data_IF_748716201464
#
_entry.id   IF_748716201464
#
_cell.length_a   1.000
_cell.length_b   1.000
_cell.length_c   1.000
_cell.angle_alpha   90.00
_cell.angle_beta   90.00
_cell.angle_gamma   90.00
#
_symmetry.space_group_name_H-M   'P 1'
#
loop_
_entity.id
_entity.type
_entity.pdbx_description
1 polymer ?
#
# COMPACT_ATOMS: atom_id res chain seq x y z
N UNK A 1 -11.06 -6.93 -0.96
CA UNK A 1 -11.92 -8.03 -1.72
C UNK A 1 -10.86 -9.05 -2.84
N UNK A 2 -9.95 -8.72 -3.56
CA UNK A 2 -9.02 -9.32 -3.83
C UNK A 2 -8.40 -10.73 -3.38
N UNK A 3 -7.68 -10.30 -2.36
CA UNK A 3 -7.57 -10.94 -1.26
C UNK A 3 -8.10 -12.15 -1.04
N UNK A 4 -9.58 -11.73 -0.39
CA UNK A 4 -10.74 -12.75 -0.28
C UNK A 4 -10.88 -13.86 -1.59
N UNK A 5 -11.27 -13.51 -2.66
CA UNK A 5 -10.79 -14.24 -3.64
C UNK A 5 -10.16 -15.24 -4.33
N UNK A 6 -8.81 -14.39 -3.85
CA UNK A 6 -7.94 -15.72 -3.94
C UNK A 6 -7.45 -16.49 -3.19
N UNK A 7 -8.74 -16.17 -2.04
CA UNK A 7 -8.24 -17.36 -0.55
C UNK A 7 -9.30 -18.66 -0.79
N UNK A 8 -9.07 -19.36 -0.19
CA UNK A 8 -9.98 -20.42 -0.20
C UNK A 8 -11.21 -19.72 0.02
N UNK A 9 -12.10 -20.72 -0.62
CA UNK A 9 -13.40 -19.89 -0.53
C UNK A 9 -14.58 -19.98 1.20
N UNK A 10 -14.15 -21.06 1.68
CA UNK A 10 -14.62 -21.09 3.22
C UNK A 10 -14.31 -19.75 3.92
N UNK A 11 -13.25 -19.18 3.40
CA UNK A 11 -12.97 -17.39 4.29
C UNK A 11 -14.04 -16.33 4.32
N UNK A 12 -13.94 -16.14 2.72
CA UNK A 12 -15.36 -15.81 2.32
C UNK A 12 -16.66 -15.99 2.47
N UNK A 13 -16.76 -17.21 2.48
CA UNK A 13 -18.32 -17.94 2.83
C UNK A 13 -18.83 -17.53 4.62
N UNK A 14 -17.30 -17.88 5.48
CA UNK A 14 -17.04 -17.37 7.21
C UNK A 14 -17.54 -15.64 7.14
N UNK A 15 -16.50 -15.11 6.29
CA UNK A 15 -17.03 -13.28 6.41
C UNK A 15 -18.50 -13.46 6.21
N UNK A 16 -19.22 -13.59 5.23
CA UNK A 16 -20.58 -13.24 4.84
C UNK A 16 -21.46 -13.92 5.78
N UNK A 17 -21.26 -14.77 6.33
CA UNK A 17 -22.13 -15.75 7.19
C UNK A 17 -22.14 -14.87 8.58
N UNK A 18 -20.97 -14.39 9.23
CA UNK A 18 -20.41 -13.38 10.32
C UNK A 18 -21.55 -12.35 10.13
N UNK A 19 -21.02 -11.53 9.14
CA UNK A 19 -21.81 -10.24 8.82
C UNK A 19 -23.37 -10.91 8.71
N UNK A 20 -23.76 -11.37 7.75
CA UNK A 20 -25.06 -11.30 7.88
C UNK A 20 -25.93 -12.12 9.10
N UNK A 21 -25.21 -13.06 9.93
CA UNK A 21 -25.70 -13.10 10.93
C UNK A 21 -25.62 -12.16 12.05
N UNK A 22 -24.78 -11.59 12.42
CA UNK A 22 -24.92 -10.44 13.18
C UNK A 22 -25.42 -8.65 12.84
N UNK A 23 -25.91 -8.70 11.56
CA UNK A 23 -25.65 -7.66 10.84
C UNK A 23 -27.93 -7.76 10.77
N UNK A 24 -28.25 -8.86 10.94
CA UNK A 24 -29.67 -9.37 10.39
C UNK A 24 -30.45 -9.14 9.33
N UNK A 25 -31.69 -8.50 9.41
CA UNK A 25 -32.34 -8.34 8.64
C UNK A 25 -32.31 -6.12 7.94
N UNK A 26 -31.13 -5.60 7.89
CA UNK A 26 -31.40 -4.24 7.72
C UNK A 26 -30.82 -4.02 6.41
N UNK A 27 -31.25 -2.48 6.53
CA UNK A 27 -30.64 -2.13 4.36
C UNK A 27 -29.67 -1.78 4.46
N UNK A 28 -28.75 -1.32 5.52
CA UNK A 28 -27.58 -0.51 5.37
C UNK A 28 -26.64 -0.88 6.76
N UNK A 29 -25.84 -1.60 6.39
CA UNK A 29 -24.62 -1.79 7.42
C UNK A 29 -23.91 -0.52 8.06
N UNK A 30 -23.90 -0.31 9.33
CA UNK A 30 -23.46 1.00 9.97
C UNK A 30 -22.13 0.52 10.64
N UNK A 31 -21.40 1.60 11.07
CA UNK A 31 -20.25 1.55 12.19
C UNK A 31 -20.61 0.76 13.44
N UNK A 32 -21.59 0.53 14.05
CA UNK A 32 -22.01 0.07 15.42
C UNK A 32 -22.34 -2.06 15.20
N UNK A 33 -22.44 -1.86 13.96
CA UNK A 33 -22.71 -3.48 13.53
C UNK A 33 -21.34 -3.87 13.31
N UNK A 34 -20.27 -3.12 13.02
CA UNK A 34 -19.01 -3.58 12.53
C UNK A 34 -18.04 -3.51 14.19
N UNK A 35 -18.52 -3.41 15.31
CA UNK A 35 -18.46 -3.84 16.74
C UNK A 35 -18.23 -5.14 16.92
N UNK A 36 -19.27 -5.95 16.55
CA UNK A 36 -20.25 -7.75 16.51
C UNK A 36 -19.37 -8.32 15.55
N UNK A 37 -18.16 -7.48 14.91
CA UNK A 37 -17.49 -8.52 13.66
C UNK A 37 -16.37 -8.89 13.67
N UNK A 38 -15.09 -9.68 14.57
CA UNK A 38 -14.47 -10.31 14.57
C UNK A 38 -13.59 -10.59 13.32
N UNK A 39 -14.11 -11.43 13.44
CA UNK A 39 -13.84 -12.17 11.70
C UNK A 39 -13.42 -10.97 10.70
N UNK A 40 -14.48 -10.30 10.36
CA UNK A 40 -14.12 -9.08 9.40
C UNK A 40 -13.02 -8.15 9.77
N UNK A 41 -13.12 -7.73 11.11
CA UNK A 41 -11.54 -6.97 11.51
C UNK A 41 -10.04 -7.84 11.58
N UNK A 42 -10.33 -9.05 12.01
CA UNK A 42 -9.48 -9.76 11.38
C UNK A 42 -8.93 -9.96 9.63
N UNK A 43 -9.80 -9.66 8.93
CA UNK A 43 -9.50 -10.04 7.26
C UNK A 43 -8.86 -9.11 7.43
N UNK A 44 -9.70 -7.13 7.85
CA UNK A 44 -8.82 -6.01 7.61
C UNK A 44 -7.76 -6.07 8.34
N UNK A 45 -7.40 -6.35 9.54
CA UNK A 45 -6.12 -6.59 10.38
C UNK A 45 -4.49 -7.93 9.38
N UNK A 46 -5.60 -8.58 8.68
CA UNK A 46 -4.49 -9.80 7.70
C UNK A 46 -4.49 -8.79 6.39
N UNK A 47 -5.21 -8.36 5.67
CA UNK A 47 -4.88 -7.44 4.48
C UNK A 47 -3.74 -6.29 5.05
N UNK A 48 -3.60 -5.54 6.01
CA UNK A 48 -2.61 -4.58 6.19
C UNK A 48 -1.50 -5.14 6.57
N UNK A 49 -1.66 -6.11 7.38
CA UNK A 49 -0.30 -6.95 7.37
C UNK A 49 -0.06 -7.38 5.78
N UNK A 50 -0.30 -8.09 5.02
CA UNK A 50 0.38 -8.25 3.84
C UNK A 50 0.02 -7.38 2.68
N UNK A 51 -0.73 -6.30 2.70
CA UNK A 51 -0.75 -5.42 1.73
C UNK A 51 -1.17 -4.19 2.40
N UNK A 52 0.36 -3.41 3.33
CA UNK A 52 0.35 -2.26 3.64
C UNK A 52 0.21 -1.36 3.04
N UNK A 53 -0.65 -0.38 2.66
CA UNK A 53 -0.48 0.86 1.76
C UNK A 53 0.67 1.57 1.90
N UNK A 54 1.61 1.44 2.76
CA UNK A 54 2.79 2.96 2.91
C UNK A 54 4.20 1.35 2.91
N UNK A 55 4.29 0.55 1.96
CA UNK A 55 5.64 -0.07 2.40
C UNK A 55 6.23 -0.14 3.07
N UNK A 56 7.32 0.74 3.01
CA UNK A 56 8.06 1.78 3.99
C UNK A 56 8.18 2.59 4.54
N UNK A 57 6.91 3.21 5.07
CA UNK A 57 6.03 4.37 5.72
C UNK A 57 6.55 5.65 4.88
N UNK A 58 6.10 6.68 5.86
CA UNK A 58 6.68 7.93 5.16
C UNK A 58 8.23 8.26 5.49
N UNK A 59 9.15 9.02 5.11
CA UNK A 59 10.23 9.13 5.62
C UNK A 59 10.67 9.55 6.60
N UNK A 60 11.73 9.77 7.73
CA UNK A 60 11.60 10.50 8.73
C UNK A 60 13.72 10.85 8.08
N UNK A 61 13.30 12.24 9.03
CA UNK A 61 15.21 12.28 8.81
C UNK A 61 15.44 12.44 10.17
N UNK A 62 16.98 12.54 10.33
CA UNK A 62 17.37 12.99 11.59
C UNK A 62 17.50 14.22 11.95
N UNK A 63 17.47 14.41 13.03
CA UNK A 63 17.38 16.17 13.54
C UNK A 63 18.63 16.13 14.28
N UNK A 64 19.50 15.43 14.72
CA UNK A 64 20.90 15.51 15.07
C UNK A 64 21.56 14.14 14.91
N UNK A 65 22.91 13.92 15.18
CA UNK A 65 23.61 12.76 15.26
C UNK A 65 22.99 11.74 16.29
N UNK A 66 22.33 10.46 15.69
CA UNK A 66 22.14 9.40 16.93
C UNK A 66 22.42 8.10 17.11
N UNK A 67 22.42 7.44 17.89
CA UNK A 67 22.90 5.56 17.43
C UNK A 67 21.03 4.72 17.93
N UNK A 68 21.30 4.29 16.90
CA UNK A 68 20.30 3.36 16.90
C UNK A 68 20.93 1.62 17.11
N UNK A 69 20.84 1.05 17.72
CA UNK A 69 20.91 -0.27 17.90
C UNK A 69 22.80 -0.32 17.83
N UNK A 70 23.27 0.53 18.66
CA UNK A 70 24.77 0.66 18.21
C UNK A 70 25.41 1.45 16.94
N UNK A 71 24.89 0.92 15.92
CA UNK A 71 24.48 2.14 14.94
C UNK A 71 24.60 3.76 15.21
N UNK A 72 25.71 4.41 14.69
CA UNK A 72 25.87 5.78 14.38
C UNK A 72 25.03 6.05 12.88
N UNK A 73 24.03 6.84 13.13
CA UNK A 73 23.09 7.76 12.31
C UNK A 73 23.23 9.57 12.23
N UNK A 74 23.89 9.73 11.45
CA UNK A 74 24.13 10.89 10.63
C UNK A 74 22.57 12.25 11.15
N UNK A 75 23.07 13.08 11.33
CA UNK A 75 22.50 14.32 10.83
C UNK A 75 21.93 14.32 9.52
N UNK A 76 20.63 14.93 9.78
CA UNK A 76 20.05 15.29 7.88
C UNK A 76 19.63 13.32 7.32
N UNK A 77 20.25 12.26 8.24
CA UNK A 77 19.79 10.86 7.31
C UNK A 77 18.48 10.64 7.46
N UNK A 78 18.09 10.65 5.96
CA UNK A 78 17.24 9.72 5.90
C UNK A 78 16.59 8.46 6.50
N UNK A 79 15.77 8.07 6.95
CA UNK A 79 15.15 6.53 7.96
C UNK A 79 13.71 6.44 7.12
N UNK A 80 14.01 4.92 6.60
CA UNK A 80 12.66 3.86 6.05
C UNK A 80 12.17 3.31 7.28
N UNK A 81 11.18 2.88 7.36
CA UNK A 81 10.72 2.15 8.46
C UNK A 81 9.85 1.01 6.97
N UNK A 82 10.60 -0.73 6.84
CA UNK A 82 10.20 -1.62 6.14
C UNK A 82 9.01 -2.18 6.61
N UNK A 83 7.62 -1.71 6.49
CA UNK A 83 6.57 -2.61 7.42
C UNK A 83 6.38 -3.29 6.73
N UNK A 84 6.35 -3.49 5.16
CA UNK A 84 6.12 -4.83 4.12
C UNK A 84 7.11 -5.81 5.02
N UNK A 85 8.21 -5.95 5.22
CA UNK A 85 8.82 -6.67 5.63
C UNK A 85 8.49 -7.42 7.39
N UNK A 86 8.48 -6.20 8.15
CA UNK A 86 7.90 -6.52 9.01
C UNK A 86 6.88 -6.99 9.39
N UNK A 87 5.80 -7.07 8.75
CA UNK A 87 4.30 -7.58 8.56
C UNK A 87 4.82 -9.14 7.79
N UNK A 88 5.52 -9.89 7.66
CA UNK A 88 6.26 -10.74 7.35
C UNK A 88 7.08 -11.41 7.70
N UNK A 89 7.89 -11.01 8.99
CA UNK A 89 9.07 -11.54 9.56
C UNK A 89 8.94 -12.64 10.34
N UNK A 90 9.46 -13.77 9.93
CA UNK A 90 9.11 -15.56 10.51
C UNK A 90 9.15 -15.22 12.27
N UNK A 91 9.88 -14.17 12.71
CA UNK A 91 9.61 -14.19 14.47
C UNK A 91 8.52 -14.03 15.09
N UNK A 92 7.62 -13.25 14.02
CA UNK A 92 6.13 -12.91 14.60
C UNK A 92 5.22 -13.72 13.55
N UNK A 93 5.17 -13.60 12.60
CA UNK A 93 4.26 -14.95 11.89
C UNK A 93 4.67 -15.57 11.01
N UNK A 94 3.92 -16.55 11.91
CA UNK A 94 4.00 -18.29 10.82
C UNK A 94 3.41 -17.87 9.79
N UNK A 95 4.07 -18.41 7.93
CA UNK A 95 3.45 -18.88 7.07
C UNK A 95 3.33 -17.41 6.64
N UNK A 96 4.19 -16.58 7.15
CA UNK A 96 4.21 -14.59 6.48
C UNK A 96 3.32 -14.80 5.39
N UNK A 97 3.54 -15.05 4.18
CA UNK A 97 3.06 -15.10 2.82
C UNK A 97 1.68 -15.62 2.68
N UNK A 98 1.32 -16.23 3.14
CA UNK A 98 -0.44 -16.68 3.12
C UNK A 98 -1.54 -15.85 4.00
N UNK A 99 -2.57 -15.58 3.33
CA UNK A 99 -3.50 -14.91 3.95
C UNK A 99 -4.48 -15.86 5.01
N UNK A 100 -4.54 -15.57 6.12
CA UNK A 100 -5.00 -16.56 6.92
C UNK A 100 -5.42 -15.62 8.27
N UNK A 101 -6.53 -15.12 8.24
CA UNK A 101 -7.64 -13.78 8.72
C UNK A 101 -7.35 -14.43 10.50
N UNK A 102 -7.57 -16.07 10.57
CA UNK A 102 -7.70 -16.60 12.00
C UNK A 102 -7.09 -16.22 13.06
N UNK A 103 -5.18 -15.95 12.48
CA UNK A 103 -4.66 -15.55 13.54
C UNK A 103 -4.35 -14.10 14.51
N UNK A 104 -4.99 -13.36 13.08
CA UNK A 104 -5.39 -12.06 13.99
C UNK A 104 -7.09 -12.03 15.36
N UNK A 105 -7.85 -13.23 15.16
CA UNK A 105 -9.21 -13.20 16.07
C UNK A 105 -7.83 -13.53 17.17
N UNK A 106 -7.15 -14.15 17.62
CA UNK A 106 -6.75 -14.46 19.01
C UNK A 106 -5.39 -13.45 19.45
N UNK A 107 -5.00 -12.84 18.64
CA UNK A 107 -3.90 -12.21 19.14
C UNK A 107 -4.60 -10.27 18.86
N UNK A 108 -4.07 -10.15 20.79
CA UNK A 108 -4.40 -8.69 20.84
C UNK A 108 -3.33 -7.28 19.96
N UNK A 109 -2.39 -7.78 18.44
CA UNK A 109 -2.28 -6.78 18.23
C UNK A 109 -3.05 -5.43 17.58
N UNK A 110 -2.94 -4.51 17.81
CA UNK A 110 -3.29 -3.70 17.46
C UNK A 110 -2.76 -3.02 16.30
N UNK A 111 -3.03 -2.11 15.08
CA UNK A 111 -2.54 -1.46 14.47
C UNK A 111 -2.55 0.39 14.38
N UNK A 112 -2.64 0.39 15.52
CA UNK A 112 -2.40 1.80 16.52
C UNK A 112 -0.81 2.44 16.67
N UNK A 113 -0.30 1.35 16.37
CA UNK A 113 1.33 1.64 16.57
C UNK A 113 1.77 1.51 17.83
N UNK A 114 1.23 0.36 18.60
CA UNK A 114 2.05 0.21 19.35
C UNK A 114 2.63 -1.28 19.94
N UNK A 115 2.03 -1.97 18.65
CA UNK A 115 2.67 -3.26 18.85
C UNK A 115 3.62 -3.48 17.51
N UNK A 116 5.16 -3.14 17.40
CA UNK A 116 5.52 -2.81 16.28
C UNK A 116 5.78 -4.16 15.36
N UNK A 117 5.01 -5.05 15.30
CA UNK A 117 4.57 -6.18 14.58
C UNK A 117 4.33 -5.85 13.67
N UNK A 118 2.67 -5.07 13.78
CA UNK A 118 1.82 -4.28 12.75
C UNK A 118 1.60 -3.20 12.91
N UNK A 119 2.00 -2.57 11.88
CA UNK A 119 2.24 -0.53 11.97
C UNK A 119 2.07 -0.62 10.28
N UNK A 120 1.34 -1.04 10.06
CA UNK A 120 0.32 -0.31 8.06
C UNK A 120 0.19 1.11 8.12
N UNK A 121 0.13 1.79 9.45
CA UNK A 121 -0.54 3.62 9.56
C UNK A 121 0.53 3.96 10.66
N UNK A 122 1.96 3.20 10.08
CA UNK A 122 3.54 4.34 10.87
C UNK A 122 2.81 3.69 13.09
N UNK A 123 3.73 4.22 13.44
CA UNK A 123 3.54 4.92 15.06
C UNK A 123 4.46 5.67 15.99
N UNK A 124 4.47 5.89 16.80
CA UNK A 124 4.52 7.23 17.54
C UNK A 124 3.84 8.54 17.33
N UNK A 125 4.91 9.92 17.29
CA UNK A 125 4.83 10.92 17.52
C UNK A 125 4.16 11.80 15.98
N UNK A 126 4.35 10.21 14.72
CA UNK A 126 4.09 10.73 13.28
C UNK A 126 3.23 9.87 12.69
N UNK A 127 2.75 8.61 13.57
CA UNK A 127 1.58 7.45 12.95
C UNK A 127 0.14 8.65 12.22
N UNK A 128 -0.30 7.76 11.41
CA UNK A 128 -1.08 8.32 10.62
C UNK A 128 -1.89 9.03 11.57
N UNK A 129 -2.46 10.24 11.48
CA UNK A 129 -3.91 11.00 12.26
C UNK A 129 -4.60 10.85 11.71
N UNK A 130 -4.91 10.06 10.69
CA UNK A 130 -6.62 9.56 10.08
C UNK A 130 -6.39 7.76 10.05
N UNK A 131 -5.74 7.56 10.34
CA UNK A 131 -6.17 5.78 10.43
C UNK A 131 -7.25 5.43 11.35
N UNK A 132 -7.99 5.98 12.21
CA UNK A 132 -9.12 5.65 12.72
C UNK A 132 -10.23 5.31 11.16
N UNK A 133 -10.14 6.77 11.25
CA UNK A 133 -11.27 7.34 10.06
C UNK A 133 -10.88 5.66 8.73
N UNK A 134 -9.75 5.49 8.15
CA UNK A 134 -9.39 5.15 7.10
C UNK A 134 -9.96 3.77 7.60
N UNK A 135 -9.70 3.08 8.57
CA UNK A 135 -9.88 1.94 9.13
C UNK A 135 -11.34 1.19 9.31
N UNK A 136 -12.02 2.54 9.56
CA UNK A 136 -13.58 2.96 9.89
C UNK A 136 -14.26 2.49 8.26
N UNK A 137 -13.87 3.57 7.45
CA UNK A 137 -13.99 3.22 6.06
C UNK A 137 -13.74 1.95 5.26
N UNK A 138 -12.86 1.46 5.53
CA UNK A 138 -12.60 -0.21 4.92
C UNK A 138 -13.47 -0.80 5.61
N UNK A 139 -13.71 -1.34 6.71
CA UNK A 139 -14.25 -2.02 7.71
C UNK A 139 -16.09 -1.59 7.07
N UNK A 140 -16.39 -0.83 6.94
CA UNK A 140 -17.88 -0.16 6.41
C UNK A 140 -17.86 -0.84 5.31
N UNK A 141 -16.82 -0.44 4.02
CA UNK A 141 -16.99 -0.57 3.03
C UNK A 141 -17.05 -2.12 2.61
N UNK A 142 -16.00 -3.30 3.63
CA UNK A 142 -16.12 -4.27 3.25
C UNK A 142 -17.47 -4.90 3.75
N UNK A 143 -17.73 -4.55 4.77
CA UNK A 143 -18.78 -5.33 5.16
C UNK A 143 -20.23 -5.04 4.48
N UNK A 144 -20.42 -3.74 3.90
CA UNK A 144 -21.64 -3.40 3.37
C UNK A 144 -21.00 -4.66 1.69
N UNK A 145 -20.45 -4.44 1.36
CA UNK A 145 -20.36 -5.32 -0.16
C UNK A 145 -20.28 -6.71 0.10
N UNK A 146 -19.58 -7.35 1.37
CA UNK A 146 -20.19 -8.63 1.91
C UNK A 146 -21.34 -9.08 2.38
N UNK A 147 -22.13 -7.95 3.24
CA UNK A 147 -23.70 -8.23 3.36
C UNK A 147 -24.48 -7.85 2.43
N UNK A 148 -24.37 -7.54 1.36
CA UNK A 148 -25.41 -6.80 0.11
C UNK A 148 -25.28 -8.27 -1.21
N UNK A 149 -23.47 -8.97 -1.45
CA UNK A 149 -23.66 -9.38 -2.49
C UNK A 149 -23.15 -10.48 -2.17
N UNK A 150 -23.43 -11.55 -3.02
CA UNK A 150 -22.55 -12.76 -3.16
C UNK A 150 -21.80 -12.58 -4.55
N UNK A 151 -20.24 -12.92 -3.94
CA UNK A 151 -19.20 -13.11 -5.07
C UNK A 151 -18.53 -14.01 -5.27
N UNK A 152 -18.42 -13.92 -6.35
CA UNK A 152 -17.65 -15.30 -7.53
C UNK A 152 -16.86 -14.47 -8.61
N UNK A 153 -15.52 -15.80 -8.59
CA UNK A 153 -14.73 -15.43 -9.83
C UNK A 153 -15.62 -15.61 -11.43
N UNK A 154 -15.86 -14.16 -12.00
CA UNK A 154 -16.20 -14.72 -13.31
C UNK A 154 -15.70 -15.87 -13.85
N UNK A 155 -16.80 -16.96 -14.91
CA UNK A 155 -17.12 -17.97 -15.73
C UNK A 155 -15.36 -18.32 -16.41
N UNK A 156 -14.77 -19.00 -15.93
CA UNK A 156 -13.74 -19.37 -16.69
C UNK A 156 -12.20 -18.64 -16.05
N UNK A 157 -12.42 -17.74 -15.01
CA UNK A 157 -11.17 -17.01 -14.24
C UNK A 157 -11.37 -18.14 -13.03
N UNK A 158 -9.69 -18.49 -13.21
CA UNK A 158 -9.22 -18.98 -11.77
C UNK A 158 -8.66 -17.92 -10.58
N UNK A 159 -8.69 -18.72 -9.49
CA UNK A 159 -7.79 -17.78 -8.08
C UNK A 159 -6.42 -17.03 -8.46
N UNK A 160 -5.56 -17.83 -9.96
CA UNK A 160 -4.24 -17.53 -10.11
C UNK A 160 -4.13 -16.49 -11.23
N UNK A 161 -5.51 -16.44 -11.84
CA UNK A 161 -5.64 -15.35 -12.74
C UNK A 161 -6.19 -14.38 -12.02
N UNK A 162 -6.38 -14.24 -10.85
CA UNK A 162 -7.14 -12.95 -10.02
C UNK A 162 -5.57 -12.08 -9.88
N UNK A 163 -5.15 -11.10 -10.84
CA UNK A 163 -4.09 -10.81 -10.68
C UNK A 163 -4.16 -9.45 -9.33
N UNK A 164 -3.23 -9.52 -9.09
CA UNK A 164 -2.75 -8.18 -8.00
C UNK A 164 -2.11 -7.11 -8.63
N UNK A 165 -1.16 -7.75 -9.65
CA UNK A 165 0.25 -7.18 -10.16
C UNK A 165 -0.56 -5.97 -10.97
N UNK A 166 -1.79 -5.33 -11.06
CA UNK A 166 -2.54 -3.96 -11.63
C UNK A 166 -1.78 -3.13 -10.96
N UNK A 167 -1.11 -2.77 -10.27
CA UNK A 167 -0.02 -2.08 -9.40
C UNK A 167 0.59 -1.09 -10.49
N UNK A 168 1.61 -1.24 -11.78
CA UNK A 168 1.98 -0.39 -12.31
C UNK A 168 1.21 -0.11 -12.96
N UNK A 169 0.23 0.14 -13.45
CA UNK A 169 -0.82 0.74 -13.96
C UNK A 169 -1.79 1.49 -12.97
N UNK A 170 -1.75 1.34 -11.86
CA UNK A 170 -2.40 1.72 -10.77
C UNK A 170 -1.37 3.22 -10.18
N UNK A 171 -0.59 2.38 -10.44
CA UNK A 171 0.61 3.85 -9.80
C UNK A 171 0.76 4.74 -10.53
N UNK A 172 1.06 3.90 -11.92
CA UNK A 172 0.67 5.34 -13.61
C UNK A 172 -0.79 5.89 -12.80
N UNK A 173 -1.60 5.61 -12.91
CA UNK A 173 -2.78 6.89 -12.64
C UNK A 173 -2.80 7.28 -11.68
N UNK A 174 -2.46 6.54 -10.28
CA UNK A 174 -2.78 7.38 -9.20
C UNK A 174 -1.63 6.88 -8.07
N UNK A 175 -0.56 7.64 -8.70
CA UNK A 175 0.69 7.67 -7.75
C UNK A 175 0.81 7.87 -6.13
N UNK A 176 1.49 7.08 -5.55
CA UNK A 176 0.94 7.42 -3.93
C UNK A 176 1.86 9.15 -3.60
N UNK A 177 2.57 9.43 -4.64
CA UNK A 177 3.30 10.86 -4.68
C UNK A 177 3.10 11.45 -6.02
N UNK A 178 1.90 11.77 -6.06
CA UNK A 178 1.38 12.72 -7.57
C UNK A 178 2.35 14.29 -7.67
N UNK A 179 3.09 14.75 -6.54
CA UNK A 179 4.44 15.43 -6.59
C UNK A 179 4.88 14.89 -5.78
N UNK A 180 6.32 14.32 -6.46
CA UNK A 180 6.96 14.11 -6.06
C UNK A 180 8.39 14.75 -4.89
N UNK A 181 8.82 13.93 -3.84
CA UNK A 181 9.31 14.67 -3.08
C UNK A 181 10.58 16.00 -3.39
N UNK A 182 10.34 16.30 -2.55
CA UNK A 182 11.18 18.52 -3.29
C UNK A 182 12.27 17.98 -3.36
N UNK A 183 13.36 18.46 -4.35
CA UNK A 183 14.47 18.53 -4.46
C UNK A 183 15.40 19.81 -4.70
N UNK A 184 16.44 20.19 -3.90
CA UNK A 184 17.02 21.33 -3.82
C UNK A 184 18.26 21.49 -4.80
N UNK A 185 18.34 21.93 -5.76
CA UNK A 185 19.70 22.06 -6.49
C UNK A 185 20.64 22.60 -5.70
N UNK A 186 21.84 21.74 -5.79
CA UNK A 186 22.97 21.96 -5.35
C UNK A 186 24.07 22.42 -5.90
N UNK A 187 23.66 22.85 -7.27
CA UNK A 187 24.39 23.79 -8.19
C UNK A 187 23.63 24.12 -9.45
N UNK A 188 24.44 25.66 -9.97
CA UNK A 188 23.48 26.15 -10.73
C UNK A 188 23.59 24.97 -12.14
N UNK A 189 22.64 24.81 -13.08
CA UNK A 189 22.23 23.81 -13.74
C UNK A 189 21.09 24.24 -15.17
N UNK A 190 21.54 23.66 -15.71
CA UNK A 190 20.29 23.61 -17.09
C UNK A 190 19.88 22.59 -17.36
N UNK A 191 18.32 22.79 -17.17
CA UNK A 191 17.50 21.72 -17.77
C UNK A 191 16.87 21.91 -19.25
N UNK A 192 17.01 21.54 -19.68
CA UNK A 192 16.55 21.50 -21.19
C UNK A 192 17.15 23.62 -21.70
N UNK A 193 16.01 24.10 -21.52
CA UNK A 193 15.96 25.67 -21.60
C UNK A 193 16.01 26.39 -20.70
N UNK A 194 15.65 25.97 -19.72
CA UNK A 194 15.49 26.56 -17.75
C UNK A 194 16.62 26.63 -17.60
N UNK A 195 16.86 27.36 -16.80
CA UNK A 195 18.50 27.48 -15.89
C UNK A 195 17.86 27.59 -14.76
N UNK A 196 18.48 26.68 -13.74
CA UNK A 196 17.99 26.31 -12.30
C UNK A 196 19.31 26.81 -11.47
N UNK A 197 19.03 28.00 -10.90
CA UNK A 197 19.76 28.19 -9.61
C UNK A 197 20.15 27.29 -8.54
N UNK A 198 21.62 27.35 -7.84
CA UNK A 198 21.51 26.69 -6.67
C UNK A 198 20.41 27.23 -5.49
N UNK A 199 20.11 26.16 -5.09
CA UNK A 199 19.05 26.38 -3.70
C UNK A 199 17.45 26.26 -4.33
N UNK A 200 17.69 26.40 -5.84
CA UNK A 200 16.00 25.98 -6.42
C UNK A 200 15.48 24.68 -5.27
N UNK A 201 14.27 24.96 -5.51
CA UNK A 201 13.68 23.70 -4.74
C UNK A 201 12.77 23.31 -6.12
N UNK A 202 12.62 22.05 -6.78
CA UNK A 202 12.29 22.00 -7.65
C UNK A 202 11.62 20.36 -7.15
N UNK A 203 9.75 20.16 -7.73
CA UNK A 203 9.42 19.18 -7.76
C UNK A 203 8.90 18.73 -9.77
N UNK A 204 8.76 17.54 -9.24
CA UNK A 204 8.52 16.83 -10.38
C UNK A 204 6.92 16.20 -10.30
N UNK A 205 6.56 16.48 -11.32
CA UNK A 205 5.11 16.13 -11.42
C UNK A 205 4.90 14.47 -11.81
N UNK A 206 4.63 13.85 -11.30
CA UNK A 206 4.90 12.11 -11.63
C UNK A 206 3.34 12.10 -12.37
N UNK A 207 2.31 12.64 -12.06
CA UNK A 207 1.18 12.84 -12.12
C UNK A 207 0.69 12.98 -13.95
N UNK A 208 1.66 14.05 -14.27
CA UNK A 208 1.27 14.79 -15.63
C UNK A 208 2.06 13.69 -16.47
N UNK A 209 3.38 13.59 -16.10
CA UNK A 209 4.42 12.61 -16.79
C UNK A 209 4.07 10.88 -17.11
N UNK A 210 2.78 10.84 -15.77
CA UNK A 210 2.40 9.38 -16.42
C UNK A 210 1.37 9.38 -16.67
N UNK A 211 0.66 10.82 -17.74
CA UNK A 211 -0.87 11.03 -18.33
C UNK A 211 0.34 11.35 -19.92
N UNK A 212 1.45 11.56 -20.48
CA UNK A 212 1.88 12.50 -21.64
C UNK A 212 1.28 11.72 -22.56
N UNK A 213 0.54 12.46 -23.41
CA UNK A 213 0.16 11.49 -24.70
C UNK A 213 1.04 11.18 -25.67
N UNK A 214 2.69 11.94 -25.30
CA UNK A 214 3.50 11.83 -26.76
C UNK A 214 4.29 10.59 -25.47
N UNK A 215 4.29 10.11 -24.36
CA UNK A 215 4.70 8.87 -23.78
C UNK A 215 4.29 7.41 -23.41
N UNK A 216 2.62 7.71 -23.76
CA UNK A 216 1.55 6.75 -23.21
C UNK A 216 0.69 6.46 -24.42
N UNK A 217 0.18 5.41 -25.07
CA UNK A 217 -0.77 5.32 -25.92
C UNK A 217 -2.30 5.13 -24.52
N UNK A 218 -3.31 6.06 -25.17
CA UNK A 218 -4.46 6.18 -24.39
C UNK A 218 -4.32 6.09 -22.72
N UNK A 219 -3.99 7.32 -22.66
CA UNK A 219 -3.08 7.79 -20.98
C UNK A 219 -3.85 7.68 -19.84
N UNK A 220 -5.13 8.19 -19.82
CA UNK A 220 -6.18 8.70 -19.46
C UNK A 220 -6.82 7.02 -18.95
N UNK A 221 -7.31 5.80 -19.62
CA UNK A 221 -7.41 4.52 -19.29
C UNK A 221 -6.79 3.70 -18.80
N UNK A 222 -7.18 3.12 -17.71
CA UNK A 222 -6.41 2.34 -16.91
C UNK A 222 -6.57 0.77 -17.73
N UNK A 223 -5.21 0.55 -18.50
CA UNK A 223 -5.03 -0.91 -19.10
C UNK A 223 -3.99 -1.38 -18.77
N UNK A 224 -4.34 -2.17 -17.71
CA UNK A 224 -2.98 -3.21 -16.79
C UNK A 224 -2.31 -4.26 -18.25
N UNK A 225 -2.59 -4.43 -19.25
CA UNK A 225 -2.21 -4.92 -20.17
C UNK A 225 -0.88 -4.38 -21.01
N UNK A 226 -1.17 -3.27 -20.48
CA UNK A 226 0.22 -2.12 -20.90
C UNK A 226 1.84 -2.85 -20.85
N UNK A 227 1.53 -3.26 -19.46
CA UNK A 227 2.83 -3.99 -18.88
C UNK A 227 3.04 -5.49 -19.07
N UNK A 228 2.35 -6.45 -19.58
CA UNK A 228 2.21 -8.10 -20.51
C UNK A 228 3.62 -8.21 -20.48
N UNK A 229 3.80 -7.05 -22.08
CA UNK A 229 4.74 -7.26 -22.91
C UNK A 229 5.97 -6.79 -22.95
N UNK A 230 6.02 -5.46 -22.03
CA UNK A 230 7.33 -4.56 -21.65
C UNK A 230 7.92 -4.15 -20.51
N UNK A 231 9.29 -3.97 -20.84
CA UNK A 231 10.28 -3.22 -20.49
C UNK A 231 9.87 -1.89 -20.71
N UNK A 232 9.28 -1.52 -19.50
CA UNK A 232 9.08 -0.22 -19.50
C UNK A 232 10.40 0.35 -19.24
N UNK A 233 10.68 1.63 -19.77
CA UNK A 233 11.76 2.36 -20.00
C UNK A 233 11.78 2.67 -18.69
N UNK A 234 12.27 2.60 -17.31
CA UNK A 234 12.79 3.05 -16.22
C UNK A 234 12.20 4.63 -16.16
N UNK A 235 12.55 5.99 -17.19
CA UNK A 235 12.30 7.13 -17.54
C UNK A 235 10.75 6.98 -17.74
N UNK A 236 9.88 6.46 -18.29
CA UNK A 236 8.31 6.45 -18.81
C UNK A 236 7.51 6.86 -17.22
N UNK A 237 7.81 5.77 -16.04
CA UNK A 237 6.87 4.75 -15.43
C UNK A 237 8.07 5.45 -14.09
N UNK A 238 7.48 6.51 -13.43
CA UNK A 238 8.45 6.95 -12.42
C UNK A 238 7.72 6.98 -10.62
N UNK A 239 6.64 5.93 -10.74
CA UNK A 239 6.30 6.54 -9.47
C UNK A 239 6.85 6.27 -8.07
N UNK A 240 8.00 6.46 -7.98
CA UNK A 240 9.65 5.99 -6.80
C UNK A 240 10.29 6.85 -7.47
N UNK A 241 10.62 8.05 -8.20
CA UNK A 241 11.05 8.26 -8.71
C UNK A 241 12.29 8.01 -9.82
N UNK A 242 13.57 8.54 -10.22
CA UNK A 242 14.24 8.25 -10.85
C UNK A 242 15.83 9.00 -10.65
N UNK A 243 16.94 7.67 -10.86
CA UNK A 243 18.38 8.47 -10.81
C UNK A 243 18.47 8.69 -9.55
N UNK A 244 19.90 8.38 -9.25
CA UNK A 244 20.27 8.55 -7.63
C UNK A 244 20.10 8.72 -6.59
N UNK A 245 18.77 9.93 -6.56
CA UNK A 245 17.41 9.88 -5.52
C UNK A 245 16.56 9.32 -5.95
N UNK A 246 16.12 7.92 -6.80
CA UNK A 246 14.88 7.18 -7.02
C UNK A 246 15.08 6.55 -5.39
N UNK A 247 13.99 6.73 -5.01
CA UNK A 247 13.07 5.68 -3.82
C UNK A 247 14.11 4.47 -3.77
N UNK A 248 14.86 4.61 -2.76
CA UNK A 248 15.52 3.08 -2.52
C UNK A 248 14.68 2.19 -2.08
N UNK A 249 13.60 2.13 -2.19
CA UNK A 249 12.83 0.92 -1.95
C UNK A 249 12.04 0.66 -3.01
N UNK A 250 12.01 1.12 -4.20
CA UNK A 250 11.35 0.83 -5.48
C UNK A 250 11.63 -0.60 -6.13
N UNK A 251 13.43 -1.44 -5.88
CA UNK A 251 12.90 -2.72 -6.35
C UNK A 251 12.36 -3.40 -5.30
N UNK A 252 12.31 -2.88 -3.91
CA UNK A 252 11.11 -3.89 -3.03
C UNK A 252 9.75 -3.81 -3.36
N UNK A 253 9.53 -2.92 -3.31
CA UNK A 253 8.13 -1.86 -3.66
C UNK A 253 7.84 -2.84 -4.97
N UNK A 254 8.45 -2.85 -6.15
CA UNK A 254 8.25 -3.18 -7.87
C UNK A 254 8.06 -5.14 -6.93
N UNK A 255 9.16 -5.55 -6.22
CA UNK A 255 8.88 -7.01 -6.32
C UNK A 255 7.70 -7.62 -5.26
N UNK A 256 7.21 -6.63 -4.71
CA UNK A 256 6.24 -7.25 -3.71
C UNK A 256 4.64 -7.05 -4.25
N UNK A 257 4.79 -6.03 -4.93
CA UNK A 257 3.70 -5.69 -5.88
C UNK A 257 3.55 -6.23 -6.65
N UNK A 258 4.50 -6.19 -7.44
CA UNK A 258 4.21 -7.11 -9.20
C UNK A 258 4.82 -8.33 -8.62
N UNK A 259 3.89 -9.46 -8.02
CA UNK A 259 4.21 -10.90 -7.87
C UNK A 259 4.87 -11.34 -8.85
N UNK A 260 6.06 -12.51 -8.80
CA UNK A 260 6.67 -12.93 -10.58
C UNK A 260 5.37 -14.08 -11.27
#
# INVERSE_FOLDING_TARGET
MAALMKSPEAILKKAQAEIRGAVGNKDIVNEDDIQKLPYLKAIVKETFRLYPPALLSVPRQTLANCIINGHEIQFNSIVYTNVWAIGRELEYWENPNEFLPERCLNISVDMKGKDFQLIPFGAGRRGCPRYSLGLAMVEVGLASLLYSFDWELPFGIKKDDVDTQVLPETLRLYPAAPMLVPHESSNDYKIGEYNISRGTILLVNAWIIHRDPNVWDDPTSFKPKRFEDLQVQPSKLIPFGMGRRSCPGSGLAQWVVGLP
#
